data_IF_198433118328
#
_entry.id   IF_198433118328
#
_cell.length_a   1.000
_cell.length_b   1.000
_cell.length_c   1.000
_cell.angle_alpha   90.00
_cell.angle_beta   90.00
_cell.angle_gamma   90.00
#
_symmetry.space_group_name_H-M   'P 1'
#
loop_
_entity.id
_entity.type
_entity.pdbx_description
1 polymer ?
#
# COMPACT_ATOMS: atom_id res chain seq x y z
N UNK A 1 14.27 10.04 -11.15
CA UNK A 1 14.20 11.86 -11.61
C UNK A 1 12.67 12.01 -11.94
N UNK A 2 12.25 12.89 -10.71
CA UNK A 2 11.06 12.74 -11.24
C UNK A 2 10.20 14.16 -12.35
N UNK A 3 9.42 13.82 -12.89
CA UNK A 3 8.28 15.11 -13.42
C UNK A 3 7.21 15.45 -12.74
N UNK A 4 7.19 16.54 -12.78
CA UNK A 4 5.77 17.32 -12.43
C UNK A 4 4.63 17.14 -13.49
N UNK A 5 3.78 16.14 -13.12
CA UNK A 5 2.66 16.11 -14.15
C UNK A 5 1.76 17.58 -14.32
N UNK A 6 1.29 18.07 -15.26
CA UNK A 6 0.91 19.63 -15.56
C UNK A 6 -1.09 19.37 -15.38
N UNK A 7 -1.31 17.85 -15.27
CA UNK A 7 -2.70 18.07 -14.23
C UNK A 7 -2.70 17.78 -12.88
N UNK A 8 -1.97 16.92 -12.39
CA UNK A 8 -2.16 16.85 -10.66
C UNK A 8 -1.09 17.88 -10.35
N UNK A 9 -0.39 18.75 -10.57
CA UNK A 9 0.77 19.25 -10.32
C UNK A 9 2.10 18.17 -9.40
N UNK A 10 1.68 16.80 -8.94
CA UNK A 10 2.53 16.00 -8.59
C UNK A 10 3.42 15.69 -9.30
N UNK A 11 4.64 15.28 -8.84
CA UNK A 11 6.00 14.63 -8.96
C UNK A 11 5.60 12.88 -8.98
N UNK A 12 5.15 12.86 -10.71
CA UNK A 12 5.46 11.32 -11.41
C UNK A 12 6.61 10.54 -11.33
N UNK A 13 6.69 9.51 -10.90
CA UNK A 13 8.25 8.63 -11.05
C UNK A 13 8.24 8.21 -12.61
N UNK A 14 9.26 9.06 -13.60
CA UNK A 14 9.54 8.98 -14.32
C UNK A 14 9.42 7.00 -14.92
N UNK A 15 8.53 6.58 -15.45
CA UNK A 15 8.85 5.00 -16.00
C UNK A 15 9.87 4.81 -16.33
N UNK A 16 10.61 4.15 -15.31
CA UNK A 16 12.12 3.22 -15.68
C UNK A 16 11.71 2.64 -16.86
N UNK A 17 12.21 2.73 -17.89
CA UNK A 17 12.48 1.46 -18.71
C UNK A 17 13.77 0.52 -18.60
N UNK A 18 13.34 -0.26 -18.24
CA UNK A 18 14.34 -1.36 -17.58
C UNK A 18 14.29 -1.94 -18.63
N UNK A 19 16.27 -2.51 -19.47
CA UNK A 19 16.52 -3.27 -20.05
C UNK A 19 16.12 -4.53 -19.37
N UNK A 20 15.53 -5.42 -20.79
CA UNK A 20 15.34 -6.90 -20.75
C UNK A 20 16.59 -7.20 -21.02
N UNK A 21 17.39 -7.96 -20.01
CA UNK A 21 18.72 -9.00 -20.15
C UNK A 21 18.33 -9.90 -20.29
N UNK A 22 18.55 -10.71 -21.19
CA UNK A 22 18.53 -12.01 -21.31
C UNK A 22 19.51 -12.75 -20.35
N UNK A 23 19.34 -13.16 -19.46
CA UNK A 23 20.15 -14.09 -18.42
C UNK A 23 20.71 -15.93 -18.02
N UNK A 24 21.57 -15.81 -18.12
CA UNK A 24 21.66 -17.28 -18.50
C UNK A 24 21.09 -18.22 -17.18
N UNK A 25 21.47 -17.20 -16.05
CA UNK A 25 20.62 -18.09 -14.44
C UNK A 25 19.66 -16.84 -14.34
N UNK A 26 18.84 -17.27 -13.07
CA UNK A 26 18.15 -16.21 -12.73
C UNK A 26 18.37 -15.64 -11.60
N UNK A 27 17.71 -14.24 -11.83
CA UNK A 27 17.92 -13.41 -10.12
C UNK A 27 17.16 -13.76 -9.06
N UNK A 28 17.44 -14.50 -8.24
CA UNK A 28 16.65 -15.05 -7.09
C UNK A 28 16.38 -13.94 -6.19
N UNK A 29 16.92 -12.83 -5.94
CA UNK A 29 16.44 -11.40 -5.29
C UNK A 29 17.26 -11.42 -4.01
N UNK A 30 18.23 -12.83 -3.13
CA UNK A 30 18.23 -13.31 -2.23
C UNK A 30 18.75 -12.41 -1.46
N UNK A 31 18.87 -10.89 -1.50
CA UNK A 31 18.95 -10.20 -0.48
C UNK A 31 17.96 -9.16 -0.38
N UNK A 32 16.61 -9.46 -0.74
CA UNK A 32 15.57 -9.14 -0.33
C UNK A 32 14.64 -10.35 -0.09
N UNK A 33 14.74 -11.34 -0.35
CA UNK A 33 14.19 -12.94 -0.33
C UNK A 33 15.29 -13.50 0.19
N UNK A 34 16.05 -13.79 1.26
CA UNK A 34 16.84 -14.31 2.47
C UNK A 34 16.33 -15.59 2.80
N UNK A 35 16.70 -16.77 2.68
CA UNK A 35 16.06 -18.34 3.07
C UNK A 35 15.72 -18.60 4.54
N UNK A 36 16.82 -17.74 5.35
CA UNK A 36 17.12 -18.16 6.70
C UNK A 36 16.13 -17.43 7.69
N UNK A 37 16.09 -15.61 6.98
CA UNK A 37 15.25 -14.96 7.62
C UNK A 37 13.95 -14.25 7.21
N UNK A 38 13.37 -13.17 7.73
CA UNK A 38 12.08 -12.66 6.88
C UNK A 38 12.44 -11.97 6.00
N UNK A 39 11.56 -11.96 4.76
CA UNK A 39 11.98 -11.06 3.64
C UNK A 39 12.06 -9.72 4.06
N UNK A 40 13.08 -8.98 3.24
CA UNK A 40 13.53 -7.37 3.60
C UNK A 40 12.64 -6.53 2.55
N UNK A 41 12.38 -5.37 3.40
CA UNK A 41 11.78 -4.22 2.40
C UNK A 41 12.84 -3.08 2.09
N UNK A 42 12.85 -2.56 0.81
CA UNK A 42 14.11 -2.37 0.15
C UNK A 42 12.45 -1.06 0.18
N UNK A 43 13.78 0.11 0.31
CA UNK A 43 13.10 1.85 0.21
C UNK A 43 14.46 2.42 -0.77
N UNK A 44 13.61 2.97 -1.73
CA UNK A 44 13.91 3.86 -2.80
C UNK A 44 14.30 4.74 -2.71
N UNK A 45 14.67 5.50 -1.29
CA UNK A 45 14.45 6.71 -0.81
C UNK A 45 13.79 7.67 -1.45
N UNK A 46 13.02 7.50 -2.50
CA UNK A 46 11.72 8.77 -2.86
C UNK A 46 10.73 9.00 -1.66
N UNK A 47 10.62 10.29 -1.29
CA UNK A 47 9.28 10.84 -0.71
C UNK A 47 8.50 10.62 -2.21
N UNK A 48 7.10 10.18 -1.51
CA UNK A 48 5.78 10.80 -1.73
C UNK A 48 4.67 11.80 -1.96
N UNK A 49 4.96 12.80 -2.63
CA UNK A 49 4.18 13.89 -1.95
C UNK A 49 2.81 13.74 -2.21
N UNK A 50 2.28 14.39 -0.51
CA UNK A 50 0.83 14.21 -0.36
C UNK A 50 0.39 14.94 -1.54
N UNK A 51 -0.32 13.97 -1.32
CA UNK A 51 -1.78 14.78 -2.74
C UNK A 51 -3.09 13.90 -1.96
N UNK A 52 -3.58 14.81 -1.16
CA UNK A 52 -5.12 14.50 -0.62
C UNK A 52 -5.88 14.76 -2.22
N UNK A 53 -6.90 13.42 -2.29
CA UNK A 53 -8.03 13.57 -3.50
C UNK A 53 -8.93 14.44 -3.12
N UNK A 54 -9.38 14.97 -4.02
CA UNK A 54 -10.65 15.77 -4.46
C UNK A 54 -11.81 15.09 -3.29
N UNK A 55 -11.96 13.92 -3.35
CA UNK A 55 -13.33 13.42 -2.50
C UNK A 55 -12.57 12.07 -2.38
N UNK A 56 -12.61 11.92 -1.08
CA UNK A 56 -12.30 10.60 -0.23
C UNK A 56 -13.61 10.12 0.59
N UNK A 57 -13.42 8.91 0.71
CA UNK A 57 -14.54 7.87 0.98
C UNK A 57 -13.70 6.98 2.52
N UNK A 58 -14.89 6.75 3.53
CA UNK A 58 -14.03 6.17 4.59
C UNK A 58 -14.96 5.24 4.17
N UNK A 59 -14.76 3.86 5.01
CA UNK A 59 -15.24 2.50 5.12
C UNK A 59 -15.38 2.04 6.42
N UNK A 60 -16.80 2.23 7.01
CA UNK A 60 -16.77 1.75 8.63
C UNK A 60 -16.39 0.12 8.26
N UNK A 61 -15.53 -0.46 9.22
CA UNK A 61 -15.62 -1.76 9.06
C UNK A 61 -15.78 -2.50 10.77
N UNK A 62 -16.45 -1.70 11.55
CA UNK A 62 -16.91 -1.75 12.84
C UNK A 62 -17.71 -3.24 13.25
N UNK A 63 -18.54 -3.22 12.37
CA UNK A 63 -18.98 -4.83 12.35
C UNK A 63 -18.28 -5.99 11.89
N UNK A 64 -17.09 -5.93 11.25
CA UNK A 64 -16.37 -6.90 10.52
C UNK A 64 -15.21 -6.97 11.31
N UNK A 65 -14.21 -6.28 11.23
CA UNK A 65 -12.66 -5.97 12.07
C UNK A 65 -12.83 -5.99 13.60
N UNK A 66 -13.62 -4.43 13.64
CA UNK A 66 -13.82 -4.44 14.69
C UNK A 66 -14.66 -5.02 15.93
N UNK A 67 -15.96 -5.85 15.49
CA UNK A 67 -16.38 -7.11 16.53
C UNK A 67 -15.41 -8.43 16.60
N UNK A 68 -14.00 -8.11 16.03
CA UNK A 68 -13.45 -9.24 16.22
C UNK A 68 -12.51 -8.78 17.33
N UNK A 69 -12.09 -7.62 17.57
CA UNK A 69 -11.35 -6.82 18.85
C UNK A 69 -12.32 -6.78 20.14
N UNK A 70 -13.37 -6.84 20.12
CA UNK A 70 -15.11 -6.62 21.42
C UNK A 70 -15.32 -8.49 21.56
N UNK A 71 -15.82 -8.28 22.60
CA UNK A 71 -16.65 -9.20 22.79
C UNK A 71 -18.07 -9.23 22.28
N UNK A 72 -18.77 -10.55 21.19
CA UNK A 72 -19.72 -9.35 20.31
C UNK A 72 -20.89 -8.90 20.46
N UNK A 73 -21.05 -8.17 19.62
CA UNK A 73 -22.30 -7.38 20.06
C UNK A 73 -23.53 -8.12 20.11
N UNK A 74 -24.87 -7.96 20.58
CA UNK A 74 -26.02 -7.84 19.89
C UNK A 74 -26.43 -7.43 19.10
N UNK A 75 -27.80 -8.16 18.99
CA UNK A 75 -28.28 -7.26 17.55
C UNK A 75 -28.74 -5.69 18.15
N UNK A 76 -29.43 -5.65 18.99
CA UNK A 76 -29.47 -4.21 19.42
C UNK A 76 -28.70 -3.59 19.30
N UNK A 77 -27.26 -3.88 19.88
CA UNK A 77 -26.25 -3.37 19.84
C UNK A 77 -25.30 -2.76 18.57
N UNK A 78 -25.81 -3.67 17.81
CA UNK A 78 -25.37 -3.60 15.82
C UNK A 78 -26.28 -2.00 15.91
N UNK A 79 -27.46 -2.60 16.07
CA UNK A 79 -28.38 -1.61 14.93
C UNK A 79 -28.04 0.09 16.15
N UNK A 80 -27.76 -0.07 17.29
CA UNK A 80 -27.36 1.48 17.64
C UNK A 80 -26.32 1.72 17.41
N UNK A 81 -25.46 1.38 17.02
CA UNK A 81 -23.90 1.80 16.68
C UNK A 81 -24.64 2.16 15.23
N UNK A 82 -24.65 1.60 14.62
CA UNK A 82 -25.33 2.56 12.78
C UNK A 82 -26.12 3.49 12.38
N UNK A 83 -26.87 3.43 13.45
CA UNK A 83 -27.30 4.49 13.14
C UNK A 83 -27.06 5.79 13.73
#
# INVERSE_FOLDING_TARGET
MLRKDKRSNLLRPRRRRFQVVDTQEPELLREIFPYDEPPRIVFDGLTVPMDLPDDFFITDTTFRDGQQARPPYTVEQVVDIFK
#
